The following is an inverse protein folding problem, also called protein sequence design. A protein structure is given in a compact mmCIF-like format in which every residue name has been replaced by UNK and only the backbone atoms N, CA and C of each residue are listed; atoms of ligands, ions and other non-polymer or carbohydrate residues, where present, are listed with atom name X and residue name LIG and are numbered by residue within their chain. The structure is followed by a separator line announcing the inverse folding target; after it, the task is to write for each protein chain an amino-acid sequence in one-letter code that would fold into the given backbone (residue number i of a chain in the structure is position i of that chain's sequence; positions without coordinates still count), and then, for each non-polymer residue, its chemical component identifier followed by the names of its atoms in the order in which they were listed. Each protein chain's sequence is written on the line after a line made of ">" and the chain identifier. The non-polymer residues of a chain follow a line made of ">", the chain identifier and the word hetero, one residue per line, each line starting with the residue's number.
data_IF_708757380446
#
_entry.id   IF_708757380446
#
_cell.length_a   1.000
_cell.length_b   1.000
_cell.length_c   1.000
_cell.angle_alpha   90.00
_cell.angle_beta   90.00
_cell.angle_gamma   90.00
#
_symmetry.space_group_name_H-M   'P 1'
#
loop_
_entity.id
_entity.type
_entity.pdbx_description
1 polymer ?
#
# COMPACT_ATOMS: atom_id res chain seq x y z
N UNK A 1 25.71 45.10 -28.35
CA UNK A 1 24.53 45.90 -27.35
C UNK A 1 23.95 44.90 -26.20
N UNK A 2 24.49 45.02 -24.96
CA UNK A 2 24.65 44.44 -24.39
C UNK A 2 23.16 44.61 -23.65
N UNK A 3 21.83 43.41 -23.14
CA UNK A 3 20.79 43.73 -22.72
C UNK A 3 21.06 43.49 -21.24
N UNK A 4 21.03 45.37 -20.31
CA UNK A 4 21.20 45.02 -19.19
C UNK A 4 19.87 44.12 -18.72
N UNK A 5 20.32 43.49 -17.81
CA UNK A 5 19.11 42.70 -17.41
C UNK A 5 18.39 43.22 -16.02
N UNK A 6 17.40 43.80 -16.36
CA UNK A 6 16.73 44.54 -14.66
C UNK A 6 16.68 43.36 -13.72
N UNK A 7 16.92 43.40 -12.89
CA UNK A 7 16.86 42.74 -11.34
C UNK A 7 16.14 43.33 -11.01
N UNK A 8 14.64 42.02 -10.69
CA UNK A 8 12.97 42.88 -9.96
C UNK A 8 13.56 41.92 -8.40
N UNK A 9 13.60 42.60 -7.52
CA UNK A 9 14.23 42.34 -6.17
C UNK A 9 12.72 42.06 -5.71
N UNK A 10 12.19 41.28 -5.61
CA UNK A 10 11.01 40.50 -5.19
C UNK A 10 11.55 39.66 -3.90
N UNK A 11 10.83 40.00 -2.46
CA UNK A 11 11.18 39.45 -0.96
C UNK A 11 9.59 38.56 -0.95
N UNK A 12 9.36 37.44 -1.55
CA UNK A 12 8.48 36.61 -0.75
C UNK A 12 8.65 36.70 1.03
N UNK A 13 7.57 36.35 1.08
CA UNK A 13 7.34 35.96 2.96
C UNK A 13 6.18 35.03 2.89
N UNK A 14 6.94 33.96 3.34
CA UNK A 14 6.18 32.25 2.99
C UNK A 14 6.61 32.39 5.22
N UNK A 15 4.96 32.54 5.50
CA UNK A 15 5.00 31.99 6.89
C UNK A 15 5.03 30.36 7.35
N UNK A 16 6.06 29.85 7.85
CA UNK A 16 5.86 28.45 8.61
C UNK A 16 4.92 28.18 10.14
N UNK A 17 4.38 27.08 9.62
CA UNK A 17 3.70 26.74 11.09
C UNK A 17 4.13 25.48 11.82
N UNK A 18 4.29 25.81 12.58
CA UNK A 18 5.01 24.26 13.90
C UNK A 18 3.38 23.31 14.14
N UNK A 19 4.24 21.83 13.57
CA UNK A 19 3.37 20.85 13.72
C UNK A 19 3.25 20.67 12.04
N UNK A 20 2.93 21.56 11.47
CA UNK A 20 2.58 20.83 9.63
C UNK A 20 4.09 21.36 9.34
N UNK A 21 4.62 22.18 9.19
CA UNK A 21 5.87 21.92 8.38
C UNK A 21 7.18 22.16 9.16
N UNK A 22 7.25 21.02 10.28
CA UNK A 22 7.89 20.80 11.10
C UNK A 22 9.85 20.45 10.08
N UNK A 23 9.45 19.56 9.48
CA UNK A 23 10.45 18.87 7.83
C UNK A 23 10.88 20.28 7.54
N UNK A 24 10.20 21.51 6.80
CA UNK A 24 11.00 22.38 6.25
C UNK A 24 11.46 23.72 7.59
N UNK A 25 10.81 23.63 8.57
CA UNK A 25 11.54 24.17 9.84
C UNK A 25 13.14 23.62 10.06
N UNK A 26 13.47 22.38 10.46
CA UNK A 26 13.88 21.52 10.27
C UNK A 26 15.18 21.63 9.25
N UNK A 27 14.74 21.81 7.83
CA UNK A 27 15.61 21.97 7.11
C UNK A 27 16.25 23.44 6.74
N UNK A 28 15.02 24.61 6.78
CA UNK A 28 15.91 25.66 7.07
C UNK A 28 17.02 26.11 7.84
N UNK A 29 16.68 25.43 9.58
CA UNK A 29 17.79 25.63 10.71
C UNK A 29 18.95 25.24 10.02
N UNK A 30 18.89 23.93 9.58
CA UNK A 30 20.10 23.37 8.92
C UNK A 30 20.81 24.16 8.11
N UNK A 31 20.47 25.02 7.54
CA UNK A 31 20.85 26.17 6.49
C UNK A 31 21.39 27.39 7.24
N UNK A 32 21.08 27.51 8.86
CA UNK A 32 21.87 28.89 9.23
C UNK A 32 23.20 28.77 9.86
N UNK A 33 23.69 27.53 9.41
CA UNK A 33 25.56 26.90 9.31
C UNK A 33 26.26 27.40 7.88
N UNK A 34 25.26 27.85 6.94
CA UNK A 34 26.20 27.74 5.74
C UNK A 34 26.37 29.74 5.61
N UNK A 35 27.37 29.40 5.03
CA UNK A 35 27.99 31.03 4.81
C UNK A 35 27.16 32.08 3.99
N UNK A 36 27.45 33.44 4.41
CA UNK A 36 26.29 34.73 4.04
C UNK A 36 26.43 34.31 2.56
N UNK A 37 24.75 34.11 1.99
CA UNK A 37 24.44 34.03 0.63
C UNK A 37 23.97 32.58 0.08
N UNK A 38 24.26 31.92 0.89
CA UNK A 38 24.34 30.25 0.65
C UNK A 38 22.95 29.65 0.82
N UNK A 39 22.49 30.67 1.89
CA UNK A 39 21.09 29.80 2.08
C UNK A 39 19.84 30.36 1.41
N UNK A 40 20.12 31.37 0.62
CA UNK A 40 19.49 32.21 -0.16
C UNK A 40 19.51 31.42 -1.80
N UNK A 41 20.83 30.76 -1.69
CA UNK A 41 20.83 30.18 -3.45
C UNK A 41 20.69 28.60 -2.81
N UNK A 42 20.21 27.93 -1.89
CA UNK A 42 20.17 26.57 -1.34
C UNK A 42 18.28 26.87 -1.59
N UNK A 43 17.63 27.93 -1.15
CA UNK A 43 16.36 27.82 -1.08
C UNK A 43 15.70 28.73 -2.75
N UNK A 44 16.69 28.80 -2.93
CA UNK A 44 16.13 29.04 -5.07
C UNK A 44 16.42 28.35 -5.94
N UNK A 45 17.37 27.54 -5.74
CA UNK A 45 17.23 26.17 -5.42
C UNK A 45 16.16 24.99 -6.20
N UNK A 46 15.83 25.24 -4.34
CA UNK A 46 14.84 24.21 -3.72
C UNK A 46 13.62 24.25 -4.64
N UNK A 47 13.22 25.47 -5.08
CA UNK A 47 12.42 26.35 -5.32
C UNK A 47 12.41 25.85 -7.28
N UNK A 48 13.32 26.29 -7.40
CA UNK A 48 13.77 25.94 -8.72
C UNK A 48 13.65 24.18 -9.33
N UNK A 49 14.18 23.47 -8.18
CA UNK A 49 13.45 22.36 -8.26
C UNK A 49 12.27 22.16 -8.58
N UNK A 50 11.42 22.29 -7.26
CA UNK A 50 9.98 22.34 -7.24
C UNK A 50 9.02 22.36 -8.20
N UNK A 51 9.35 23.77 -8.99
CA UNK A 51 8.79 24.46 -10.15
C UNK A 51 8.84 23.54 -11.19
N UNK A 52 10.34 22.91 -11.62
CA UNK A 52 10.64 22.02 -12.77
C UNK A 52 10.22 20.58 -12.34
N UNK A 53 9.27 20.47 -11.19
CA UNK A 53 9.10 18.74 -11.37
C UNK A 53 10.37 17.91 -10.90
N UNK A 54 10.99 19.00 -10.21
CA UNK A 54 12.32 17.60 -9.37
C UNK A 54 11.92 17.42 -8.02
N UNK A 55 12.07 16.66 -7.57
CA UNK A 55 11.75 16.22 -5.65
C UNK A 55 12.49 16.92 -4.79
N UNK A 56 11.63 17.62 -3.75
CA UNK A 56 12.28 18.17 -2.86
C UNK A 56 13.84 17.77 -2.20
N UNK A 57 14.38 18.71 -1.51
CA UNK A 57 15.65 18.03 -0.86
C UNK A 57 15.47 17.50 0.74
N UNK A 58 14.96 16.29 0.59
CA UNK A 58 14.41 15.70 2.18
C UNK A 58 13.11 14.60 1.45
N UNK A 59 12.96 14.77 0.57
CA UNK A 59 11.85 13.56 -0.05
C UNK A 59 12.85 12.37 -0.51
N UNK A 60 12.66 11.13 -0.16
CA UNK A 60 13.07 10.29 -0.43
C UNK A 60 13.00 9.82 -1.94
N UNK A 61 13.94 9.84 -2.98
CA UNK A 61 13.32 9.45 -3.99
C UNK A 61 12.61 8.63 -4.36
N UNK A 62 11.51 9.08 -4.88
CA UNK A 62 10.77 7.55 -5.47
C UNK A 62 11.17 6.36 -5.76
N UNK A 63 10.72 5.37 -4.72
CA UNK A 63 11.28 4.47 -4.53
C UNK A 63 10.76 4.04 -5.74
N UNK A 64 11.55 2.76 -6.42
CA UNK A 64 11.65 2.92 -8.03
C UNK A 64 10.49 2.34 -8.44
N UNK A 65 9.66 2.55 -9.19
CA UNK A 65 8.39 2.82 -9.29
C UNK A 65 7.61 1.52 -9.66
N UNK A 66 7.48 0.83 -8.49
CA UNK A 66 7.49 -0.41 -8.62
C UNK A 66 6.11 -0.69 -9.44
N UNK A 67 6.81 -1.46 -11.04
CA UNK A 67 5.92 -1.98 -11.92
C UNK A 67 4.37 -2.69 -10.76
N UNK A 68 3.13 -2.17 -10.62
CA UNK A 68 2.27 -2.35 -10.24
C UNK A 68 1.44 -3.67 -11.39
N UNK A 69 1.64 -3.72 -12.88
CA UNK A 69 1.49 -4.68 -13.91
C UNK A 69 2.21 -6.02 -13.52
N UNK A 70 3.48 -5.85 -13.37
CA UNK A 70 3.76 -7.45 -12.69
C UNK A 70 3.31 -7.78 -11.29
N UNK A 71 3.11 -6.80 -10.63
CA UNK A 71 2.39 -7.47 -9.64
C UNK A 71 1.22 -8.06 -9.65
N UNK A 72 0.58 -7.23 -10.35
CA UNK A 72 -1.26 -7.71 -10.65
C UNK A 72 -1.09 -8.78 -11.59
N UNK A 73 -0.39 -9.73 -12.42
CA UNK A 73 -0.40 -10.61 -12.98
C UNK A 73 0.32 -12.05 -11.96
N UNK A 74 0.92 -11.83 -11.39
CA UNK A 74 1.01 -12.52 -10.17
C UNK A 74 -0.17 -12.83 -9.41
N UNK A 75 -0.55 -11.61 -8.59
CA UNK A 75 -1.52 -11.67 -7.89
C UNK A 75 -2.88 -12.73 -8.65
N UNK A 76 -3.03 -12.34 -9.55
CA UNK A 76 -4.22 -12.76 -10.74
C UNK A 76 -4.04 -14.51 -10.92
N UNK A 77 -2.67 -14.89 -11.09
CA UNK A 77 -1.94 -15.82 -11.38
C UNK A 77 -1.85 -16.93 -10.05
N UNK A 78 -2.18 -16.11 -9.05
CA UNK A 78 -2.21 -16.49 -7.89
C UNK A 78 -3.60 -17.02 -7.49
N UNK A 79 -4.23 -16.22 -7.66
CA UNK A 79 -5.92 -16.35 -7.14
C UNK A 79 -6.82 -17.43 -8.37
N UNK A 80 -6.53 -16.97 -9.74
CA UNK A 80 -6.89 -18.32 -10.39
C UNK A 80 -6.37 -19.70 -9.61
N UNK A 81 -5.11 -19.98 -9.42
CA UNK A 81 -4.72 -20.91 -8.92
C UNK A 81 -4.91 -21.62 -7.72
N UNK A 82 -5.89 -20.56 -6.95
CA UNK A 82 -6.26 -21.04 -5.61
C UNK A 82 -7.42 -21.09 -5.75
N UNK A 83 -8.22 -20.70 -6.85
CA UNK A 83 -9.90 -20.83 -7.29
C UNK A 83 -9.92 -22.40 -7.80
N UNK A 84 -8.84 -22.35 -8.56
CA UNK A 84 -8.54 -24.18 -9.58
C UNK A 84 -8.53 -25.10 -8.15
N UNK A 85 -7.33 -24.39 -7.55
CA UNK A 85 -7.47 -25.65 -5.70
C UNK A 85 -8.44 -26.05 -5.28
N UNK A 86 -9.35 -24.86 -4.85
CA UNK A 86 -11.06 -24.69 -4.32
C UNK A 86 -11.72 -25.66 -4.55
N UNK A 87 -11.96 -25.35 -6.28
CA UNK A 87 -12.84 -26.57 -7.08
C UNK A 87 -12.25 -27.76 -6.86
N UNK A 88 -11.10 -28.15 -7.14
CA UNK A 88 -10.66 -29.66 -6.59
C UNK A 88 -10.98 -30.37 -5.00
N UNK A 89 -10.82 -29.44 -4.40
CA UNK A 89 -11.44 -29.99 -3.30
C UNK A 89 -12.73 -29.83 -2.90
N UNK A 90 -14.10 -28.82 -3.73
CA UNK A 90 -15.00 -29.19 -3.49
C UNK A 90 -15.70 -30.62 -4.14
N UNK A 91 -14.80 -30.72 -5.34
CA UNK A 91 -15.03 -32.00 -6.20
C UNK A 91 -14.79 -33.43 -5.61
N UNK A 92 -13.86 -33.09 -4.77
CA UNK A 92 -13.33 -34.01 -3.85
C UNK A 92 -14.27 -34.46 -2.67
N UNK A 93 -15.16 -33.49 -2.34
CA UNK A 93 -16.35 -33.34 -0.57
C UNK A 93 -16.98 -34.11 -1.81
N UNK A 94 -17.55 -34.31 -2.74
CA UNK A 94 -19.01 -34.67 -2.94
C UNK A 94 -18.54 -35.71 -3.93
N UNK A 95 -18.11 -37.04 -3.06
CA UNK A 95 -17.98 -38.37 -2.79
C UNK A 95 -19.04 -38.64 -2.61
N UNK A 96 -20.15 -39.61 -3.37
CA UNK A 96 -21.72 -40.14 -2.90
C UNK A 96 -21.45 -41.53 -1.86
N UNK A 97 -20.17 -41.85 -1.15
CA UNK A 97 -19.88 -42.39 0.01
C UNK A 97 -20.44 -41.51 1.61
N UNK A 98 -20.11 -39.99 1.39
CA UNK A 98 -20.78 -39.83 2.53
C UNK A 98 -22.57 -39.63 3.20
N UNK A 99 -23.25 -39.38 1.78
CA UNK A 99 -24.44 -39.31 1.44
C UNK A 99 -25.05 -41.04 2.36
N UNK A 100 -24.35 -42.23 1.51
CA UNK A 100 -24.58 -43.66 2.02
C UNK A 100 -24.16 -44.20 3.17
N UNK A 101 -23.28 -43.33 4.07
CA UNK A 101 -22.78 -43.80 4.98
C UNK A 101 -23.77 -42.73 6.39
N UNK A 102 -24.06 -41.91 6.06
CA UNK A 102 -25.33 -41.00 6.58
C UNK A 102 -26.62 -41.85 6.77
N UNK A 103 -27.16 -42.21 5.78
CA UNK A 103 -28.48 -42.96 5.64
C UNK A 103 -27.96 -44.54 6.67
N UNK A 104 -26.99 -45.35 6.30
CA UNK A 104 -26.64 -46.16 7.20
C UNK A 104 -26.63 -46.17 8.93
N UNK A 105 -25.81 -44.97 9.07
CA UNK A 105 -26.26 -44.32 10.65
C UNK A 105 -27.34 -44.12 11.15
N UNK A 106 -28.30 -43.16 10.48
CA UNK A 106 -29.34 -43.14 10.89
C UNK A 106 -30.18 -44.11 11.05
N UNK A 107 -30.17 -45.31 9.94
CA UNK A 107 -31.19 -46.65 10.55
C UNK A 107 -31.08 -47.25 11.50
N UNK A 108 -29.41 -47.36 11.47
CA UNK A 108 -28.77 -48.05 13.25
C UNK A 108 -29.46 -47.32 14.47
N UNK A 109 -29.66 -46.35 14.42
CA UNK A 109 -29.97 -45.10 15.38
C UNK A 109 -31.65 -45.66 15.50
N UNK A 110 -32.29 -45.35 14.49
CA UNK A 110 -33.91 -45.61 14.16
C UNK A 110 -34.13 -46.99 14.85
N UNK A 111 -33.35 -48.29 14.51
CA UNK A 111 -33.18 -49.64 14.84
C UNK A 111 -32.82 -49.75 16.43
N UNK A 112 -32.15 -48.94 16.96
CA UNK A 112 -31.96 -48.42 18.61
C UNK A 112 -33.07 -47.96 19.36
N UNK A 113 -33.22 -47.21 18.58
CA UNK A 113 -34.87 -46.49 19.56
C UNK A 113 -36.12 -47.06 19.37
N UNK A 114 -36.22 -47.87 18.56
CA UNK A 114 -37.31 -49.13 18.87
C UNK A 114 -37.09 -50.00 19.92
N UNK A 115 -35.99 -50.71 19.65
CA UNK A 115 -35.91 -51.56 20.39
C UNK A 115 -35.53 -51.71 22.15
N UNK A 116 -35.49 -50.09 22.21
CA UNK A 116 -35.44 -49.44 23.86
C UNK A 116 -36.71 -49.70 24.56
N UNK A 117 -37.60 -49.42 23.79
CA UNK A 117 -38.62 -49.40 23.83
C UNK A 117 -39.96 -50.77 24.70
N UNK A 118 -38.51 -51.75 24.94
CA UNK A 118 -39.43 -53.03 25.45
C UNK A 118 -38.88 -53.52 26.73
N UNK A 119 -38.78 -52.77 27.46
CA UNK A 119 -38.79 -53.32 29.21
C UNK A 119 -38.03 -52.05 30.42
N UNK A 120 -39.01 -51.49 30.69
CA UNK A 120 -39.21 -51.54 31.99
C UNK A 120 -40.66 -51.00 32.93
#
# INVERSE_FOLDING_TARGET
>A
MARKRRVILFRPHVPLYPGEDDELIAWVNSLDRLPFGAKSQAVKEALRRAVGGGSSPGRPAPAPAVDLSEIRAVVEAAVEQALARQQVSAAAATAPEEDAEVEALLDGLGASLVLGDEGS
#
